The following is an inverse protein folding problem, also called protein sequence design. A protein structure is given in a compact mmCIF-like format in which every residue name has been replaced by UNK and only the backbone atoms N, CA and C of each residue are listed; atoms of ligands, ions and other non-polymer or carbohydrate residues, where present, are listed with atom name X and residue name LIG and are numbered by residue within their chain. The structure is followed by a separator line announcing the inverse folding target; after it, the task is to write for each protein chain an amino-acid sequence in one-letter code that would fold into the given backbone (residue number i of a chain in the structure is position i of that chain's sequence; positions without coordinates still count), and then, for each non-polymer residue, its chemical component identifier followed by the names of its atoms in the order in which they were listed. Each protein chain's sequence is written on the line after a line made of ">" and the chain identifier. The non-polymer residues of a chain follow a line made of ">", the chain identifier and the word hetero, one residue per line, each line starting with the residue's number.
data_IF_383971567822
#
_entry.id   IF_383971567822
#
_cell.length_a   1.000
_cell.length_b   1.000
_cell.length_c   1.000
_cell.angle_alpha   90.00
_cell.angle_beta   90.00
_cell.angle_gamma   90.00
#
_symmetry.space_group_name_H-M   'P 1'
#
loop_
_entity.id
_entity.type
_entity.pdbx_description
1 polymer ?
#
# COMPACT_ATOMS: atom_id res chain seq x y z
N UNK A 1 8.53 2.15 29.26
CA UNK A 1 7.86 3.82 30.12
C UNK A 1 9.72 3.74 30.55
N UNK A 2 10.50 2.79 31.24
CA UNK A 2 11.69 3.12 31.96
C UNK A 2 12.62 3.96 30.61
N UNK A 3 12.97 3.80 29.06
CA UNK A 3 13.36 4.19 28.64
C UNK A 3 12.83 5.66 27.57
N UNK A 4 11.59 5.89 28.04
CA UNK A 4 10.86 7.45 27.83
C UNK A 4 11.45 8.31 28.89
N UNK A 5 11.53 7.61 30.27
CA UNK A 5 11.65 8.89 31.47
C UNK A 5 13.54 8.90 31.26
N UNK A 6 14.38 7.81 31.06
CA UNK A 6 15.57 8.31 30.76
C UNK A 6 16.16 8.75 29.42
N UNK A 7 15.62 8.72 28.54
CA UNK A 7 15.98 9.78 27.55
C UNK A 7 14.98 10.48 26.66
N UNK A 8 14.02 11.58 27.61
CA UNK A 8 12.83 12.38 27.52
C UNK A 8 12.85 13.30 26.33
N UNK A 9 13.95 13.65 26.05
CA UNK A 9 14.83 14.51 24.87
C UNK A 9 14.80 14.07 23.35
N UNK A 10 15.12 12.57 23.52
CA UNK A 10 14.87 11.81 22.26
C UNK A 10 13.28 11.34 21.92
N UNK A 11 12.73 11.11 22.93
CA UNK A 11 11.29 11.01 22.42
C UNK A 11 10.45 12.50 22.42
N UNK A 12 10.77 13.53 22.79
CA UNK A 12 10.44 14.94 22.19
C UNK A 12 10.54 14.68 21.43
N UNK A 13 11.50 15.03 21.28
CA UNK A 13 11.93 15.02 19.35
C UNK A 13 11.39 14.22 18.67
N UNK A 14 11.50 13.40 18.60
CA UNK A 14 10.70 12.04 18.03
C UNK A 14 9.00 12.63 17.93
N UNK A 15 9.07 12.67 19.16
CA UNK A 15 7.17 12.91 18.79
C UNK A 15 6.89 14.89 17.88
N UNK A 16 8.08 15.58 18.08
CA UNK A 16 7.42 16.60 17.78
C UNK A 16 8.06 16.68 15.96
N UNK A 17 8.90 15.47 15.56
CA UNK A 17 9.30 15.28 13.80
C UNK A 17 8.16 14.80 13.91
N UNK A 18 7.31 13.86 14.32
CA UNK A 18 6.03 13.01 13.85
C UNK A 18 4.88 13.62 13.78
N UNK A 19 4.31 14.66 14.46
CA UNK A 19 3.62 16.21 14.39
C UNK A 19 3.56 16.82 13.18
N UNK A 20 4.85 17.23 13.29
CA UNK A 20 5.70 17.87 12.14
C UNK A 20 5.29 17.31 10.55
N UNK A 21 5.17 16.06 10.51
CA UNK A 21 5.43 15.18 9.56
C UNK A 21 3.81 15.28 9.14
N UNK A 22 3.27 14.88 10.25
CA UNK A 22 1.22 14.58 9.77
C UNK A 22 1.08 16.01 9.34
N UNK A 23 1.33 17.01 9.91
CA UNK A 23 0.98 18.52 9.45
C UNK A 23 1.13 19.09 8.15
N UNK A 24 2.68 18.89 7.44
CA UNK A 24 3.18 19.51 6.75
C UNK A 24 2.84 18.49 5.16
N UNK A 25 2.74 17.29 5.38
CA UNK A 25 3.20 16.38 4.46
C UNK A 25 1.79 15.15 4.64
N UNK A 26 0.94 14.49 5.64
CA UNK A 26 0.32 13.75 5.55
C UNK A 26 -0.97 13.90 5.20
N UNK A 27 -1.60 15.09 6.15
CA UNK A 27 -2.91 15.33 6.11
C UNK A 27 -2.95 16.08 4.34
N UNK A 28 -2.09 17.54 4.17
CA UNK A 28 -2.39 17.99 3.07
C UNK A 28 -2.19 16.59 2.00
N UNK A 29 -1.61 15.78 1.95
CA UNK A 29 -1.79 15.12 0.57
C UNK A 29 -2.65 13.71 1.05
N UNK A 30 -3.06 13.60 2.06
CA UNK A 30 -3.97 12.66 2.04
C UNK A 30 -5.26 12.48 2.26
N UNK A 31 -5.45 13.71 3.34
CA UNK A 31 -6.52 14.15 3.31
C UNK A 31 -7.99 14.70 2.16
N UNK A 32 -7.82 14.87 0.80
CA UNK A 32 -8.39 15.32 0.06
C UNK A 32 -8.42 13.82 -1.00
N UNK A 33 -7.86 12.35 -0.50
CA UNK A 33 -8.11 11.01 -1.22
C UNK A 33 -8.93 10.04 -0.25
N UNK A 34 -8.86 10.75 0.95
CA UNK A 34 -9.76 10.02 2.00
C UNK A 34 -11.42 10.79 1.48
N UNK A 35 -11.52 11.56 1.17
CA UNK A 35 -12.59 12.42 1.00
C UNK A 35 -12.94 12.13 -0.30
N UNK A 36 -12.35 11.82 -1.21
CA UNK A 36 -12.95 11.48 -2.37
C UNK A 36 -13.07 9.74 -2.62
N UNK A 37 -11.92 8.83 -2.07
CA UNK A 37 -12.43 7.96 -1.83
C UNK A 37 -13.75 7.43 -0.88
N UNK A 38 -14.03 8.18 -0.31
CA UNK A 38 -15.26 7.83 0.27
C UNK A 38 -16.57 8.02 -0.35
N UNK A 39 -16.66 9.55 -1.34
CA UNK A 39 -16.91 9.73 -2.56
C UNK A 39 -17.30 8.78 -3.21
N UNK A 40 -16.21 8.68 -3.56
CA UNK A 40 -16.33 6.89 -5.00
C UNK A 40 -16.84 5.91 -4.03
N UNK A 41 -16.65 5.28 -3.56
CA UNK A 41 -17.16 4.04 -2.82
C UNK A 41 -19.05 4.48 -2.70
N UNK A 42 -19.37 5.31 -1.93
CA UNK A 42 -20.74 5.76 -2.08
C UNK A 42 -21.34 5.62 -3.59
N UNK A 43 -20.47 6.01 -4.51
CA UNK A 43 -21.43 6.44 -5.55
C UNK A 43 -21.20 5.78 -6.77
N UNK A 44 -20.15 4.65 -6.76
CA UNK A 44 -19.64 3.69 -7.86
C UNK A 44 -19.67 2.65 -7.12
N UNK A 45 -19.68 2.46 -6.44
CA UNK A 45 -19.61 0.52 -5.64
C UNK A 45 -21.15 0.16 -6.39
N UNK A 46 -20.89 -1.09 -6.75
CA UNK A 46 -21.88 -1.87 -7.75
C UNK A 46 -22.38 -1.17 -9.24
N UNK A 47 -21.71 -0.39 -9.49
CA UNK A 47 -21.68 0.19 -10.79
C UNK A 47 -20.57 -0.44 -11.50
N UNK A 48 -20.80 -0.76 -12.80
CA UNK A 48 -19.66 -1.27 -13.87
C UNK A 48 -19.35 -0.32 -14.37
N UNK A 49 -17.57 -0.28 -14.21
CA UNK A 49 -16.55 0.75 -14.28
C UNK A 49 -16.25 -0.11 -15.54
N UNK A 50 -16.76 0.31 -16.88
CA UNK A 50 -16.11 -0.67 -18.19
C UNK A 50 -14.91 -0.09 -18.68
N UNK A 51 -14.12 1.24 -18.33
CA UNK A 51 -12.83 1.46 -18.97
C UNK A 51 -12.03 0.69 -17.99
N UNK A 52 -12.55 0.31 -16.66
CA UNK A 52 -11.14 -0.68 -15.10
C UNK A 52 -11.68 -1.34 -15.13
N UNK A 53 -12.38 -2.46 -16.31
CA UNK A 53 -12.94 -3.39 -16.49
C UNK A 53 -11.64 -4.77 -16.92
N UNK A 54 -10.96 -4.06 -17.72
CA UNK A 54 -10.18 -5.13 -18.43
C UNK A 54 -9.22 -5.83 -16.83
N UNK A 55 -8.77 -4.83 -16.04
CA UNK A 55 -7.78 -4.21 -15.39
C UNK A 55 -8.60 -4.97 -14.09
N UNK A 56 -10.11 -5.24 -13.89
CA UNK A 56 -10.79 -5.49 -13.01
C UNK A 56 -10.97 -7.23 -12.92
N UNK A 57 -11.08 -7.48 -14.01
CA UNK A 57 -10.87 -9.10 -14.89
C UNK A 57 -9.58 -9.70 -14.58
N UNK A 58 -8.42 -8.74 -14.47
CA UNK A 58 -6.91 -8.99 -14.54
C UNK A 58 -6.61 -9.59 -13.26
N UNK A 59 -7.02 -8.37 -12.03
CA UNK A 59 -6.82 -8.65 -10.74
C UNK A 59 -8.11 -9.91 -9.89
N UNK A 60 -8.77 -10.53 -10.89
CA UNK A 60 -10.16 -11.15 -10.07
C UNK A 60 -11.16 -10.16 -9.37
N UNK A 61 -11.58 -9.23 -9.94
CA UNK A 61 -12.41 -8.27 -9.29
C UNK A 61 -13.79 -8.67 -9.57
N UNK A 62 -14.36 -8.56 -8.89
CA UNK A 62 -16.11 -9.03 -9.20
C UNK A 62 -16.45 -7.60 -10.02
N UNK A 63 -17.58 -7.96 -10.85
CA UNK A 63 -18.40 -7.00 -11.87
C UNK A 63 -18.80 -5.60 -10.75
N UNK A 64 -18.79 -4.75 -11.33
CA UNK A 64 -19.39 -3.18 -10.40
C UNK A 64 -18.51 -2.84 -9.06
N UNK A 65 -17.19 -4.09 -9.11
CA UNK A 65 -16.39 -3.49 -7.97
C UNK A 65 -15.19 -2.99 -8.39
N UNK A 66 -15.18 -2.63 -9.57
CA UNK A 66 -13.44 -1.91 -10.08
C UNK A 66 -13.81 -0.31 -9.83
N UNK A 67 -14.26 0.09 -8.98
CA UNK A 67 -14.24 1.52 -8.81
C UNK A 67 -13.23 1.77 -7.17
N UNK A 68 -13.07 0.03 -6.94
CA UNK A 68 -12.09 0.27 -5.62
C UNK A 68 -10.43 -0.05 -6.24
N UNK A 69 -10.10 0.21 -7.66
CA UNK A 69 -8.94 -0.12 -8.45
C UNK A 69 -8.79 1.41 -7.92
N UNK A 70 -9.61 2.71 -8.09
CA UNK A 70 -9.22 4.02 -7.78
C UNK A 70 -7.94 4.42 -6.94
N UNK A 71 -9.08 3.70 -5.48
CA UNK A 71 -8.22 4.19 -4.17
C UNK A 71 -7.10 3.32 -3.79
N UNK A 72 -7.07 2.27 -4.87
CA UNK A 72 -6.29 1.45 -4.62
C UNK A 72 -4.45 2.01 -5.23
N UNK A 73 -4.68 2.49 -6.19
CA UNK A 73 -3.40 3.06 -7.09
C UNK A 73 -3.24 4.18 -7.05
N UNK A 74 -4.49 5.10 -7.08
CA UNK A 74 -4.11 6.79 -7.04
C UNK A 74 -4.62 7.29 -5.26
N UNK A 75 -4.73 6.55 -4.38
CA UNK A 75 -5.07 7.15 -2.99
C UNK A 75 -4.01 6.99 -2.00
N UNK A 76 -3.25 5.74 -2.30
CA UNK A 76 -2.32 5.49 -1.41
C UNK A 76 -2.91 4.34 -0.42
N UNK A 77 -1.81 4.12 0.68
CA UNK A 77 -1.97 3.55 2.55
C UNK A 77 -2.91 4.66 3.25
N UNK A 78 -3.89 4.38 4.05
CA UNK A 78 -4.24 2.63 3.84
C UNK A 78 -6.13 2.98 3.26
N UNK A 79 -6.22 4.04 1.93
CA UNK A 79 -7.38 4.33 1.10
C UNK A 79 -8.29 3.39 0.76
N UNK A 80 -6.98 2.42 -0.05
CA UNK A 80 -8.06 1.19 -0.34
C UNK A 80 -8.56 0.07 0.32
N UNK A 81 -7.68 0.21 1.76
CA UNK A 81 -8.27 -1.11 2.88
C UNK A 81 -9.39 -0.33 3.49
N UNK A 82 -9.58 1.04 3.67
CA UNK A 82 -10.85 2.07 3.96
C UNK A 82 -12.05 1.39 2.97
N UNK A 83 -11.86 1.86 2.00
CA UNK A 83 -13.16 1.31 0.78
C UNK A 83 -13.50 0.20 0.54
N UNK A 84 -12.73 -1.07 1.16
CA UNK A 84 -12.86 -2.50 0.60
C UNK A 84 -13.31 -2.74 1.96
N UNK A 85 -12.98 -2.07 3.25
CA UNK A 85 -14.10 -2.42 4.26
C UNK A 85 -15.44 -2.05 4.71
N UNK A 86 -15.21 -0.85 4.18
CA UNK A 86 -16.35 -0.02 4.44
C UNK A 86 -17.84 -0.82 3.33
N UNK A 87 -17.13 -1.27 1.89
CA UNK A 87 -18.13 -1.81 1.10
C UNK A 87 -18.24 -3.21 2.56
N UNK A 88 -17.30 -4.40 2.40
CA UNK A 88 -17.80 -5.01 3.15
C UNK A 88 -18.72 -4.75 4.35
N UNK A 89 -18.88 -3.90 4.98
CA UNK A 89 -20.01 -3.55 6.05
C UNK A 89 -21.05 -3.30 5.44
N UNK A 90 -20.99 -2.90 4.23
CA UNK A 90 -22.16 -2.53 3.78
C UNK A 90 -23.12 -3.26 2.90
N UNK A 91 -22.58 -5.01 3.35
CA UNK A 91 -22.74 -6.25 2.36
C UNK A 91 -22.46 -5.94 0.92
N UNK A 92 -21.73 -4.81 0.20
CA UNK A 92 -21.21 -5.02 -0.98
C UNK A 92 -20.13 -5.84 -1.46
N UNK A 93 -19.34 -6.04 -0.61
CA UNK A 93 -18.13 -7.40 -0.93
C UNK A 93 -18.41 -8.24 0.15
N UNK A 94 -17.85 -9.31 -0.75
CA UNK A 94 -18.24 -10.67 0.05
C UNK A 94 -16.97 -10.91 1.31
N UNK A 95 -16.87 -11.51 2.41
CA UNK A 95 -15.45 -11.48 3.34
C UNK A 95 -14.87 -11.83 2.76
N UNK A 96 -14.77 -12.85 1.98
CA UNK A 96 -13.59 -13.43 1.24
C UNK A 96 -12.89 -12.37 0.50
N UNK A 97 -13.90 -12.02 -0.68
CA UNK A 97 -13.01 -11.04 -1.82
C UNK A 97 -12.61 -9.95 -1.15
N UNK A 98 -13.48 -9.43 0.28
CA UNK A 98 -12.75 -8.53 1.11
C UNK A 98 -11.12 -8.31 1.46
N UNK A 99 -11.11 -9.51 1.65
CA UNK A 99 -9.78 -9.84 2.38
C UNK A 99 -8.76 -10.38 1.71
N UNK A 100 -9.08 -10.61 0.67
CA UNK A 100 -8.29 -10.96 -0.67
C UNK A 100 -8.12 -10.05 -1.41
N UNK A 101 -8.99 -8.84 -1.58
CA UNK A 101 -8.74 -7.97 -2.10
C UNK A 101 -7.57 -6.91 -1.27
N UNK A 102 -7.67 -6.80 0.01
CA UNK A 102 -6.43 -6.26 0.82
C UNK A 102 -5.11 -7.06 0.33
N UNK A 103 -5.30 -7.78 -0.10
CA UNK A 103 -3.98 -8.07 -0.31
C UNK A 103 -2.84 -7.67 -1.58
N UNK A 104 -4.05 -7.03 -2.80
CA UNK A 104 -2.89 -6.28 -3.65
C UNK A 104 -3.50 -4.81 -4.05
N UNK A 105 -4.81 -4.25 -3.48
CA UNK A 105 -5.53 -3.04 -3.53
C UNK A 105 -4.58 -1.88 -2.66
N UNK A 106 -3.70 -2.52 -1.79
CA UNK A 106 -2.86 -1.03 -0.65
C UNK A 106 -1.63 -0.98 -1.45
N UNK A 107 -1.38 -0.55 -1.80
CA UNK A 107 -0.47 0.23 -2.95
C UNK A 107 -0.03 1.78 -2.11
N UNK A 108 1.72 2.06 -2.47
CA UNK A 108 2.31 3.69 -2.41
C UNK A 108 1.71 4.26 -3.55
N UNK A 109 0.49 5.31 -2.98
CA UNK A 109 0.33 6.59 -4.16
C UNK A 109 1.07 7.19 -4.59
N UNK A 110 0.78 7.47 -5.75
CA UNK A 110 1.44 8.30 -6.72
C UNK A 110 1.85 9.70 -6.07
N UNK A 111 1.35 10.70 -5.11
CA UNK A 111 1.88 11.63 -4.20
C UNK A 111 2.85 11.30 -3.59
N UNK A 112 3.12 10.34 -3.10
CA UNK A 112 3.78 9.71 -2.09
C UNK A 112 5.36 9.61 -3.05
N UNK A 113 5.33 8.80 -3.91
CA UNK A 113 5.78 7.90 -4.90
C UNK A 113 7.05 9.30 -5.77
N UNK A 114 6.01 10.41 -6.32
CA UNK A 114 6.34 11.21 -7.02
C UNK A 114 6.74 12.47 -6.22
N UNK A 115 6.31 12.65 -5.02
CA UNK A 115 6.62 13.69 -3.74
C UNK A 115 7.81 13.69 -2.74
N UNK A 116 7.89 12.02 -3.16
CA UNK A 116 9.64 11.74 -1.35
C UNK A 116 10.30 10.87 -2.70
N UNK A 117 9.63 9.69 -3.07
CA UNK A 117 10.77 8.94 -3.53
C UNK A 117 11.18 9.32 -5.14
N UNK A 118 10.64 10.30 -5.58
CA UNK A 118 11.95 10.34 -6.85
C UNK A 118 12.64 11.90 -6.80
N UNK A 119 12.49 12.31 -5.26
CA UNK A 119 13.66 13.30 -4.72
C UNK A 119 14.79 12.63 -4.49
N UNK A 120 15.06 11.43 -4.26
CA UNK A 120 16.20 10.23 -3.96
C UNK A 120 17.26 9.92 -5.14
N UNK A 121 16.57 10.48 -6.16
CA UNK A 121 17.64 10.48 -7.48
C UNK A 121 17.60 11.55 -8.16
N UNK A 122 18.56 11.65 -9.22
CA UNK A 122 19.04 12.82 -9.76
C UNK A 122 18.39 13.16 -11.21
N UNK A 123 17.99 11.97 -11.59
CA UNK A 123 16.95 11.79 -12.74
C UNK A 123 15.45 11.18 -12.33
N UNK A 124 14.06 12.23 -13.14
CA UNK A 124 13.16 11.84 -12.93
C UNK A 124 12.56 10.76 -13.69
N UNK A 125 13.35 10.12 -14.66
CA UNK A 125 12.76 8.73 -15.07
C UNK A 125 12.45 7.53 -14.08
N UNK A 126 13.69 7.84 -13.06
CA UNK A 126 13.77 6.65 -11.88
C UNK A 126 12.21 6.72 -10.80
N UNK A 127 11.79 7.63 -10.91
CA UNK A 127 10.15 8.09 -10.53
C UNK A 127 9.54 6.93 -11.14
N UNK A 128 9.26 7.53 -12.64
CA UNK A 128 8.56 6.26 -13.60
C UNK A 128 8.82 4.99 -13.75
N UNK A 129 10.04 4.71 -13.50
CA UNK A 129 10.47 3.29 -13.20
C UNK A 129 10.03 2.46 -12.27
N UNK A 130 10.19 3.64 -10.75
CA UNK A 130 9.86 2.68 -9.44
C UNK A 130 8.35 2.76 -9.69
N UNK A 131 7.25 3.87 -9.78
CA UNK A 131 6.22 3.04 -10.06
C UNK A 131 5.22 2.91 -11.07
N UNK A 132 6.69 2.09 -12.43
CA UNK A 132 5.80 1.49 -13.37
C UNK A 132 6.18 -0.42 -12.56
N UNK A 133 7.55 -0.44 -11.89
CA UNK A 133 7.60 -1.42 -10.83
C UNK A 133 6.47 -1.86 -9.79
N UNK A 134 6.26 -0.78 -9.37
CA UNK A 134 5.08 -0.77 -8.29
C UNK A 134 3.62 -1.12 -8.82
N UNK A 135 3.34 -0.72 -9.96
CA UNK A 135 1.92 -1.09 -10.16
C UNK A 135 2.09 -2.49 -10.90
N UNK A 136 2.92 -2.66 -11.87
CA UNK A 136 3.12 -4.30 -12.33
C UNK A 136 3.26 -5.23 -11.39
N UNK A 137 4.66 -4.97 -10.26
CA UNK A 137 4.57 -5.95 -8.92
C UNK A 137 3.02 -6.67 -8.53
N UNK A 138 1.91 -4.98 -8.05
CA UNK A 138 0.88 -5.37 -7.54
C UNK A 138 -0.06 -5.97 -8.30
N UNK A 139 -0.13 -5.48 -9.63
CA UNK A 139 -0.76 -6.97 -10.84
C UNK A 139 -0.39 -8.01 -10.86
N UNK A 140 0.39 -8.49 -10.73
CA UNK A 140 0.97 -9.53 -10.37
C UNK A 140 0.79 -10.35 -9.41
N UNK A 141 0.82 -9.89 -8.36
CA UNK A 141 0.72 -9.93 -6.94
C UNK A 141 -0.82 -10.20 -6.83
N UNK A 142 -1.48 -9.67 -7.26
CA UNK A 142 -3.12 -10.24 -7.33
C UNK A 142 -3.45 -11.79 -8.33
N UNK A 143 -3.11 -12.12 -8.43
CA UNK A 143 -2.70 -13.21 -10.05
C UNK A 143 -2.35 -14.34 -8.98
N UNK A 144 -1.75 -13.82 -7.70
CA UNK A 144 -1.24 -14.99 -6.43
C UNK A 144 -2.16 -15.73 -6.00
N UNK A 145 -2.99 -15.01 -5.50
CA UNK A 145 -4.24 -15.00 -5.01
C UNK A 145 -5.64 -15.70 -5.67
N UNK A 146 -6.58 -16.70 -5.37
CA UNK A 146 -7.73 -17.30 -6.07
C UNK A 146 -8.96 -16.02 -6.73
N UNK A 147 -9.43 -16.43 -7.65
CA UNK A 147 -10.45 -15.81 -7.93
C UNK A 147 -11.65 -15.39 -7.20
N UNK A 148 -12.27 -14.05 -7.62
CA UNK A 148 -13.05 -13.65 -6.79
C UNK A 148 -14.19 -14.66 -6.85
N UNK A 149 -15.25 -15.10 -5.67
CA UNK A 149 -16.14 -15.97 -5.75
C UNK A 149 -17.32 -15.21 -6.43
N UNK A 150 -18.35 -15.99 -7.14
CA UNK A 150 -19.24 -15.20 -8.24
C UNK A 150 -20.30 -14.19 -7.32
N UNK A 151 -20.66 -13.66 -6.75
CA UNK A 151 -21.45 -12.39 -6.07
C UNK A 151 -22.43 -12.03 -6.92
N UNK A 152 -23.59 -12.51 -7.03
CA UNK A 152 -24.71 -12.41 -7.10
C UNK A 152 -25.62 -11.36 -7.06
N UNK A 153 -25.13 -10.69 -5.44
CA UNK A 153 -26.03 -10.02 -4.31
C UNK A 153 -26.64 -8.77 -5.50
N UNK A 154 -27.63 -7.99 -5.00
CA UNK A 154 -28.14 -6.99 -5.52
C UNK A 154 -26.85 -5.61 -4.72
N UNK A 155 -26.75 -5.07 -5.05
CA UNK A 155 -25.68 -3.89 -5.02
C UNK A 155 -26.36 -2.55 -4.58
N UNK A 156 -26.93 -2.23 -3.18
CA UNK A 156 -27.70 -1.45 -3.06
C UNK A 156 -26.91 0.25 -3.15
N UNK A 157 -26.68 0.66 -3.58
CA UNK A 157 -26.10 2.42 -3.68
C UNK A 157 -27.01 2.55 -2.32
N UNK A 158 -26.33 3.33 -1.31
CA UNK A 158 -26.29 4.20 -0.31
C UNK A 158 -25.91 5.52 -0.18
N UNK A 159 -27.00 6.38 -0.11
CA UNK A 159 -26.68 7.99 0.13
C UNK A 159 -26.33 8.34 1.43
N UNK A 160 -24.83 8.35 1.54
CA UNK A 160 -24.30 8.79 2.27
C UNK A 160 -24.34 10.58 2.34
N UNK A 161 -24.82 11.17 3.60
CA UNK A 161 -24.33 12.81 3.80
C UNK A 161 -22.42 13.29 3.55
N UNK A 162 -22.95 14.15 3.11
CA UNK A 162 -21.32 14.87 2.99
C UNK A 162 -20.73 15.00 4.42
N UNK A 163 -21.09 15.35 5.26
CA UNK A 163 -20.63 15.90 6.46
C UNK A 163 -20.20 14.14 7.36
N UNK A 164 -21.06 13.27 7.20
CA UNK A 164 -20.54 11.96 7.30
C UNK A 164 -19.34 11.20 6.75
N UNK A 165 -19.60 11.42 5.14
CA UNK A 165 -18.16 11.47 4.60
C UNK A 165 -16.41 12.57 5.30
N UNK A 166 -17.38 13.39 5.32
CA UNK A 166 -16.11 14.39 5.49
C UNK A 166 -15.50 13.71 7.34
N UNK A 167 -16.32 13.42 7.87
CA UNK A 167 -16.25 12.49 10.11
C UNK A 167 -15.13 11.64 9.59
N UNK A 168 -16.03 10.71 8.43
CA UNK A 168 -15.27 9.09 8.37
C UNK A 168 -13.83 9.82 7.54
N UNK A 169 -13.54 10.77 6.72
CA UNK A 169 -12.27 11.22 6.58
C UNK A 169 -11.07 11.55 7.32
N UNK A 170 -11.85 12.30 8.40
CA UNK A 170 -11.50 12.80 9.49
C UNK A 170 -11.00 12.17 10.65
N UNK A 171 -11.54 10.76 11.15
CA UNK A 171 -11.30 9.64 11.81
C UNK A 171 -10.16 9.15 11.04
N UNK A 172 -10.33 8.06 10.05
CA UNK A 172 -9.32 7.99 9.35
C UNK A 172 -7.94 8.41 9.21
N UNK A 173 -7.96 10.09 9.18
CA UNK A 173 -6.63 10.53 9.33
C UNK A 173 -6.48 10.68 10.73
N UNK A 174 -7.01 10.71 11.75
CA UNK A 174 -6.17 10.71 12.82
C UNK A 174 -5.96 9.28 13.06
N UNK A 175 -6.51 8.23 13.16
CA UNK A 175 -5.92 6.95 13.11
C UNK A 175 -4.10 7.07 12.56
N UNK A 176 -4.26 7.17 11.32
CA UNK A 176 -3.46 7.28 10.65
C UNK A 176 -1.62 8.52 11.32
N UNK A 177 -2.48 9.66 11.43
CA UNK A 177 -1.67 10.49 12.12
C UNK A 177 -0.69 9.92 13.78
N UNK A 178 -1.98 9.13 14.46
CA UNK A 178 -1.74 8.56 15.76
C UNK A 178 -0.33 7.36 15.20
N UNK A 179 -0.23 6.37 14.40
CA UNK A 179 0.44 5.29 14.10
C UNK A 179 1.82 5.96 13.71
N UNK A 180 1.62 7.22 12.65
CA UNK A 180 3.26 7.75 12.18
C UNK A 180 3.53 8.40 13.23
N UNK A 181 3.25 9.31 14.29
CA UNK A 181 3.81 9.67 15.76
C UNK A 181 4.40 8.45 16.81
N UNK A 182 3.36 7.28 16.93
CA UNK A 182 3.83 6.12 17.49
C UNK A 182 5.46 5.70 17.11
N UNK A 183 5.26 5.56 15.58
CA UNK A 183 6.41 4.63 14.83
C UNK A 183 7.61 5.68 15.06
N UNK A 184 7.47 7.14 14.77
CA UNK A 184 8.24 8.24 15.10
C UNK A 184 9.57 8.16 16.08
N UNK A 185 8.48 8.20 17.49
CA UNK A 185 9.12 7.66 18.07
C UNK A 185 9.66 6.55 18.47
N UNK A 186 9.34 5.41 18.58
CA UNK A 186 10.11 4.31 18.57
C UNK A 186 11.33 4.61 17.32
N UNK A 187 11.00 4.63 16.31
CA UNK A 187 12.28 4.82 15.29
C UNK A 187 13.13 6.14 15.98
N UNK A 188 13.29 7.00 16.80
CA UNK A 188 14.02 7.89 16.94
C UNK A 188 15.01 6.78 18.13
N UNK A 189 14.35 6.26 18.98
CA UNK A 189 14.88 5.51 20.04
C UNK A 189 15.66 4.45 18.89
N UNK A 190 15.27 3.34 18.28
CA UNK A 190 15.82 2.59 17.23
C UNK A 190 17.22 3.72 16.86
N UNK A 191 17.26 4.38 16.40
CA UNK A 191 18.51 5.42 15.74
C UNK A 191 19.87 5.50 16.90
N UNK A 192 19.03 5.72 18.08
CA UNK A 192 19.76 6.65 19.07
C UNK A 192 20.64 5.52 19.73
N UNK A 193 20.03 4.26 19.88
CA UNK A 193 20.24 2.80 20.69
C UNK A 193 20.95 1.97 19.93
N UNK A 194 20.11 1.30 18.67
CA UNK A 194 20.93 0.22 17.76
C UNK A 194 21.17 0.73 16.66
N UNK A 195 20.38 1.58 15.88
CA UNK A 195 20.83 1.27 14.52
C UNK A 195 22.13 1.62 13.98
N UNK A 196 22.74 2.46 14.67
CA UNK A 196 24.29 2.73 14.30
C UNK A 196 25.27 1.45 14.37
N UNK A 197 24.96 0.44 15.09
CA UNK A 197 25.83 -0.65 14.84
C UNK A 197 25.50 -1.49 13.16
N UNK A 198 24.35 -0.63 12.57
CA UNK A 198 24.80 -1.00 11.25
C UNK A 198 24.93 -0.40 10.47
N UNK A 199 25.44 -0.98 8.77
CA UNK A 199 25.83 -0.19 7.54
C UNK A 199 24.53 0.67 7.32
N UNK A 200 24.96 2.22 6.66
CA UNK A 200 23.46 2.96 6.11
C UNK A 200 22.60 2.30 5.39
N UNK A 201 23.33 1.84 4.48
CA UNK A 201 21.56 0.82 3.41
C UNK A 201 21.15 -0.11 4.29
N UNK A 202 21.64 -1.25 5.67
CA UNK A 202 21.29 -1.74 6.07
C UNK A 202 20.10 -0.98 7.27
N UNK A 203 20.48 -0.01 7.41
CA UNK A 203 20.01 1.44 8.96
C UNK A 203 18.49 1.70 7.71
N UNK A 204 18.62 1.89 6.61
CA UNK A 204 17.81 2.64 5.81
C UNK A 204 16.06 1.37 5.23
N UNK A 205 17.25 0.16 5.59
CA UNK A 205 15.93 -0.51 5.15
C UNK A 205 15.19 -1.39 6.39
N UNK A 206 15.95 -1.54 7.52
CA UNK A 206 15.48 -1.79 8.62
C UNK A 206 13.94 -0.28 8.96
N UNK A 207 14.55 0.81 8.92
CA UNK A 207 13.96 1.87 9.16
C UNK A 207 12.53 1.73 8.13
N UNK A 208 12.38 1.46 7.08
CA UNK A 208 12.05 0.89 6.12
C UNK A 208 10.78 0.01 6.25
N UNK A 209 11.22 -0.89 6.71
CA UNK A 209 10.79 -1.99 7.68
C UNK A 209 9.56 -1.88 8.60
N UNK A 210 9.83 -0.16 8.98
CA UNK A 210 8.85 -0.10 10.21
C UNK A 210 8.03 1.10 9.80
N UNK A 211 8.77 1.81 8.93
CA UNK A 211 8.09 2.92 8.11
C UNK A 211 8.57 3.44 7.08
N UNK A 212 7.45 3.36 6.03
CA UNK A 212 8.14 3.74 4.92
C UNK A 212 8.58 5.07 4.67
N UNK A 213 8.18 6.06 5.07
CA UNK A 213 8.31 7.54 4.99
C UNK A 213 9.57 7.69 5.65
N UNK A 214 10.19 7.66 6.87
CA UNK A 214 11.40 7.22 7.38
C UNK A 214 12.16 6.58 6.73
N UNK A 215 12.31 5.34 6.31
CA UNK A 215 12.77 4.85 5.23
C UNK A 215 13.28 5.21 4.26
N UNK A 216 12.72 5.78 3.47
CA UNK A 216 13.18 6.42 2.45
C UNK A 216 13.54 7.97 2.21
N UNK A 217 13.79 8.47 3.21
CA UNK A 217 14.18 9.71 3.87
C UNK A 217 15.65 9.34 4.10
N UNK A 218 15.96 7.73 4.85
CA UNK A 218 17.09 7.28 5.21
C UNK A 218 17.89 7.08 4.14
N UNK A 219 17.18 6.85 2.82
CA UNK A 219 18.11 6.22 1.66
C UNK A 219 19.21 7.61 0.79
N UNK A 220 18.72 8.72 1.43
CA UNK A 220 19.81 9.81 1.03
C UNK A 220 20.85 9.82 1.20
N UNK A 221 21.37 9.29 2.36
CA UNK A 221 22.40 8.53 2.92
C UNK A 221 23.42 7.77 2.35
N UNK A 222 22.41 6.54 1.14
CA UNK A 222 22.90 6.02 0.48
C UNK A 222 23.24 5.88 -0.88
N UNK A 223 24.88 6.20 -0.95
CA UNK A 223 25.53 6.69 -2.03
C UNK A 223 25.65 6.30 -3.25
N UNK A 224 25.23 4.92 -3.28
CA UNK A 224 25.26 3.70 -4.47
C UNK A 224 23.65 3.65 -4.89
N UNK A 225 23.36 4.62 -6.57
CA UNK A 225 22.46 4.89 -6.54
C UNK A 225 21.30 3.15 -7.32
N UNK A 226 22.19 2.39 -7.62
CA UNK A 226 21.30 1.07 -7.83
C UNK A 226 21.02 0.29 -6.64
N UNK A 227 21.64 0.28 -5.62
CA UNK A 227 21.32 -0.32 -4.59
C UNK A 227 20.42 0.78 -3.84
N UNK A 228 20.28 1.83 -3.77
CA UNK A 228 19.45 3.06 -3.17
C UNK A 228 18.17 3.11 -3.85
N UNK A 229 18.48 2.56 -5.38
CA UNK A 229 16.67 2.03 -6.02
C UNK A 229 15.97 0.64 -5.70
N UNK A 230 16.87 -0.19 -5.72
CA UNK A 230 16.31 -1.52 -4.88
C UNK A 230 15.80 -1.04 -3.54
N UNK A 231 16.57 -0.71 -2.73
CA UNK A 231 16.08 -0.57 -1.11
C UNK A 231 14.54 -0.03 -1.47
N UNK A 232 14.45 1.26 -2.31
CA UNK A 232 13.64 2.41 -2.13
C UNK A 232 12.24 1.23 -3.03
N UNK A 233 12.79 0.30 -3.47
CA UNK A 233 11.86 0.04 -4.25
C UNK A 233 10.92 -1.24 -3.43
N UNK A 234 12.06 -1.99 -2.41
CA UNK A 234 11.14 -2.92 -1.50
C UNK A 234 10.43 -2.20 -0.37
N UNK A 235 10.84 -0.65 -0.21
CA UNK A 235 10.28 -0.37 1.19
C UNK A 235 9.00 0.31 0.19
N UNK A 236 8.68 0.58 -0.46
CA UNK A 236 7.50 1.24 -1.26
C UNK A 236 6.47 0.11 -1.60
N UNK A 237 6.85 -1.33 -2.01
CA UNK A 237 6.40 -2.48 -1.41
C UNK A 237 5.98 -3.07 -0.83
N UNK A 238 6.37 -3.03 0.29
CA UNK A 238 6.19 -3.67 1.77
C UNK A 238 5.47 -2.59 2.28
N UNK A 239 5.73 -1.24 2.25
CA UNK A 239 5.00 -0.05 3.33
C UNK A 239 5.41 -0.03 4.31
N UNK A 240 5.99 -1.18 5.19
CA UNK A 240 6.54 -1.17 6.55
C UNK A 240 5.28 -1.45 7.36
N UNK A 241 5.80 -1.95 8.97
CA UNK A 241 4.81 -1.76 9.93
C UNK A 241 3.49 -0.72 10.06
N UNK A 242 4.50 0.18 9.99
CA UNK A 242 3.44 1.08 10.45
C UNK A 242 2.31 1.90 9.62
N UNK A 243 2.51 1.20 8.13
CA UNK A 243 1.31 1.11 7.24
C UNK A 243 0.12 -0.07 7.44
N UNK A 244 1.01 -1.29 7.64
CA UNK A 244 0.10 -2.67 8.62
C UNK A 244 -0.41 -1.99 9.24
N UNK A 245 -0.19 -0.99 10.71
CA UNK A 245 -1.08 -0.97 11.77
C UNK A 245 -2.49 -0.18 11.10
N UNK A 246 -2.02 0.72 10.27
CA UNK A 246 -3.40 1.76 9.85
C UNK A 246 -4.35 0.67 8.92
N UNK A 247 -3.89 -0.29 8.16
CA UNK A 247 -4.43 -0.80 7.47
C UNK A 247 -5.19 -2.05 8.57
N UNK A 248 -4.75 -2.44 9.43
CA UNK A 248 -5.34 -3.38 10.42
C UNK A 248 -6.41 -2.13 10.94
N UNK A 249 -5.93 -1.18 11.20
CA UNK A 249 -6.65 0.35 12.27
C UNK A 249 -8.18 0.19 11.35
N UNK A 250 -8.27 0.67 9.95
CA UNK A 250 -8.95 0.59 8.38
C UNK A 250 -9.74 -0.51 8.23
N UNK A 251 -9.15 -1.97 8.18
CA UNK A 251 -9.64 -3.16 8.00
C UNK A 251 -11.39 -3.69 8.60
N UNK A 252 -11.55 -2.91 10.05
CA UNK A 252 -12.47 -3.11 10.26
C UNK A 252 -12.97 -4.51 10.91
N UNK A 253 -12.00 -5.71 11.35
CA UNK A 253 -12.07 -6.61 11.80
C UNK A 253 -12.04 -8.06 10.60
N UNK A 254 -11.18 -7.07 9.42
CA UNK A 254 -11.22 -8.18 7.97
C UNK A 254 -9.60 -8.96 8.51
N UNK A 255 -9.77 -10.15 8.18
CA UNK A 255 -7.84 -10.72 8.61
C UNK A 255 -7.20 -10.53 7.46
N UNK A 256 -6.15 -9.55 8.22
CA UNK A 256 -4.91 -9.29 7.39
C UNK A 256 -4.16 -10.34 7.02
N UNK A 257 -4.39 -11.69 6.72
CA UNK A 257 -3.53 -12.65 6.54
C UNK A 257 -3.27 -12.55 5.04
N UNK A 258 -4.31 -12.63 4.03
CA UNK A 258 -4.07 -11.58 2.62
C UNK A 258 -3.56 -10.62 2.68
N UNK A 259 -3.95 -9.80 3.27
CA UNK A 259 -2.46 -9.05 3.14
C UNK A 259 -1.10 -8.64 3.08
N UNK A 260 -0.87 -9.20 4.39
CA UNK A 260 0.49 -9.79 5.25
C UNK A 260 1.07 -10.60 3.56
N UNK A 261 0.68 -11.63 3.18
CA UNK A 261 0.66 -12.26 1.93
C UNK A 261 1.51 -11.69 0.65
N UNK A 262 0.22 -10.96 0.30
CA UNK A 262 0.29 -10.09 -0.73
C UNK A 262 1.83 -9.03 -0.80
N UNK A 263 1.76 -8.63 0.72
CA UNK A 263 2.98 -7.42 0.83
C UNK A 263 4.30 -8.64 0.44
N UNK A 264 4.27 -9.53 0.98
CA UNK A 264 5.31 -9.98 0.83
C UNK A 264 5.63 -11.09 -0.40
N UNK A 265 4.65 -11.17 -1.12
CA UNK A 265 4.53 -11.33 -2.50
C UNK A 265 5.18 -10.65 -3.37
N UNK A 266 4.52 -9.12 -3.52
CA UNK A 266 4.73 -7.53 -3.95
C UNK A 266 5.96 -7.32 -3.76
N UNK A 267 6.67 -7.21 -2.49
CA UNK A 267 8.01 -6.78 -2.07
C UNK A 267 9.24 -7.67 -2.94
N UNK A 268 9.03 -9.06 -2.53
CA UNK A 268 10.03 -9.82 -3.60
C UNK A 268 9.89 -9.91 -4.73
N UNK A 269 8.62 -9.47 -5.47
CA UNK A 269 8.62 -9.39 -7.00
C UNK A 269 9.08 -7.77 -7.48
N UNK A 270 8.91 -7.05 -6.58
CA UNK A 270 9.16 -5.42 -6.79
C UNK A 270 10.83 -5.16 -6.39
N UNK A 271 11.64 -6.10 -5.83
CA UNK A 271 13.37 -6.07 -5.12
C UNK A 271 13.71 -6.95 -6.67
N UNK A 272 12.84 -8.23 -7.32
CA UNK A 272 13.62 -8.28 -8.14
C UNK A 272 13.66 -7.87 -9.81
N UNK A 273 12.53 -7.04 -9.89
CA UNK A 273 12.78 -6.23 -10.88
C UNK A 273 13.39 -5.02 -10.77
N UNK A 274 13.14 -4.38 -9.78
CA UNK A 274 14.36 -3.38 -9.66
C UNK A 274 16.13 -3.60 -9.15
N UNK A 275 15.99 -5.00 -9.22
CA UNK A 275 17.35 -5.54 -9.21
C UNK A 275 17.86 -5.96 -10.48
N UNK A 276 17.01 -6.51 -11.47
CA UNK A 276 16.77 -6.75 -12.41
C UNK A 276 17.17 -5.32 -13.81
N UNK A 277 16.52 -4.38 -13.26
CA UNK A 277 17.00 -3.43 -14.10
C UNK A 277 17.99 -2.34 -13.15
N UNK A 278 18.80 -2.54 -12.27
CA UNK A 278 19.57 -1.42 -11.72
C UNK A 278 21.02 -2.07 -11.90
N UNK A 279 21.16 -3.22 -12.39
CA UNK A 279 21.93 -3.93 -12.28
C UNK A 279 22.56 -4.96 -13.43
N UNK A 280 21.90 -4.12 -14.58
CA UNK A 280 21.35 -4.86 -15.93
C UNK A 280 21.60 -6.59 -15.94
N UNK A 281 20.78 -7.12 -15.10
CA UNK A 281 20.33 -8.59 -14.80
C UNK A 281 19.01 -9.03 -15.53
N UNK A 282 19.03 -9.03 -17.11
CA UNK A 282 17.83 -9.72 -17.28
C UNK A 282 17.15 -10.63 -16.70
N UNK A 283 17.83 -11.99 -16.20
CA UNK A 283 17.80 -12.71 -15.97
C UNK A 283 16.59 -12.58 -14.58
N UNK A 284 16.56 -11.86 -13.54
CA UNK A 284 15.75 -11.89 -12.47
C UNK A 284 14.50 -10.82 -12.80
N UNK A 285 14.13 -10.50 -14.39
CA UNK A 285 13.36 -9.83 -14.96
C UNK A 285 11.99 -11.12 -15.53
N UNK A 286 13.07 -11.74 -16.26
CA UNK A 286 12.37 -13.35 -16.30
C UNK A 286 11.37 -13.70 -15.61
N UNK A 287 12.02 -13.93 -13.68
CA UNK A 287 11.39 -14.95 -13.07
C UNK A 287 9.93 -14.85 -12.72
N UNK A 288 9.62 -12.96 -12.02
CA UNK A 288 8.41 -12.63 -12.04
C UNK A 288 7.25 -13.31 -13.37
N UNK A 289 8.06 -12.87 -14.61
CA UNK A 289 7.37 -12.72 -15.50
C UNK A 289 7.08 -13.98 -16.02
N UNK A 290 7.80 -15.30 -16.07
CA UNK A 290 7.63 -16.72 -16.09
C UNK A 290 6.13 -16.80 -15.28
N UNK A 291 6.20 -16.90 -13.89
CA UNK A 291 5.41 -17.09 -12.50
C UNK A 291 4.07 -16.77 -12.84
N UNK A 292 4.08 -15.28 -13.64
CA UNK A 292 2.98 -14.85 -14.03
C UNK A 292 2.38 -15.15 -14.98
N UNK A 293 2.39 -15.61 -15.95
CA UNK A 293 2.40 -16.58 -17.51
C UNK A 293 1.56 -17.76 -17.08
N UNK A 294 3.06 -18.71 -16.17
CA UNK A 294 1.81 -20.01 -15.68
C UNK A 294 1.28 -19.76 -15.19
N UNK A 295 0.86 -18.93 -14.00
CA UNK A 295 -1.07 -18.63 -13.64
C UNK A 295 -1.89 -18.15 -13.83
N UNK A 296 -1.80 -17.39 -15.00
CA UNK A 296 -2.22 -17.27 -16.14
C UNK A 296 -3.27 -18.06 -16.68
N UNK A 297 -2.27 -18.87 -17.26
CA UNK A 297 -3.04 -20.41 -18.05
C UNK A 297 -3.62 -20.97 -17.17
N UNK A 298 -3.20 -21.07 -15.86
CA UNK A 298 -4.28 -21.57 -15.33
C UNK A 298 -5.67 -21.91 -14.66
N UNK A 299 -5.36 -20.13 -14.20
CA UNK A 299 -7.20 -19.42 -14.06
C UNK A 299 -7.60 -19.22 -15.16
N UNK A 300 -7.64 -19.41 -16.58
CA UNK A 300 -8.28 -19.36 -17.61
C UNK A 300 -8.98 -20.69 -18.13
N UNK A 301 -8.77 -21.87 -17.55
CA UNK A 301 -9.35 -23.09 -17.96
C UNK A 301 -10.18 -23.80 -16.88
N UNK A 302 -11.15 -23.11 -15.60
CA UNK A 302 -11.54 -23.20 -14.97
C UNK A 302 -13.48 -23.22 -15.90
N UNK A 303 -13.91 -24.22 -16.19
CA UNK A 303 -15.05 -23.84 -16.61
C UNK A 303 -15.99 -23.66 -15.65
N UNK A 304 -17.01 -22.38 -15.92
CA UNK A 304 -17.70 -21.88 -15.10
C UNK A 304 -18.87 -22.76 -15.44
N UNK A 305 -18.84 -23.41 -14.03
CA UNK A 305 -20.15 -24.27 -13.64
C UNK A 305 -21.56 -23.55 -13.75
N UNK A 306 -21.77 -23.82 -14.60
CA UNK A 306 -23.61 -23.28 -14.70
C UNK A 306 -24.14 -24.15 -13.69
N UNK A 307 -24.23 -22.97 -12.76
CA UNK A 307 -25.53 -24.13 -12.10
C UNK A 307 -27.07 -23.89 -12.26
N UNK A 308 -27.16 -25.05 -11.99
CA UNK A 308 -28.58 -25.73 -12.23
C UNK A 308 -29.51 -25.17 -11.48
#
# INVERSE_FOLDING_TARGET
>A
MLILILDGKTYVQGACDGIELCIRTVIPSLFPFFVLSNLITCSYIGVPIRCLRPIGKLCGIPEGMESVLIPAFLGGYPVAAQTIAQGWCQGQIPKEDAQRMLGFCNNAGPSFLFGIAASLFPRPEAAWLLWGIHVFAALMTSRMFPPACCYSGNLTRRDISLPQILRNAMNAMASVCGWILLFRVMIAFLKRWILWLLPVPAQAAVVGMLDLSNGCMGLFAVDELPLRFVICSGILAFGGLCVFMQIASAANGLSLKCFFQGKCIHTLISILLASGIAYRKPVLLLVPTILFLIKSRKNGSIPVKAGV
#
